data_IF_531325359166
#
_entry.id   IF_531325359166
#
_cell.length_a   1.000
_cell.length_b   1.000
_cell.length_c   1.000
_cell.angle_alpha   90.00
_cell.angle_beta   90.00
_cell.angle_gamma   90.00
#
_symmetry.space_group_name_H-M   'P 1'
#
loop_
_entity.id
_entity.type
_entity.pdbx_description
1 polymer ?
#
# COMPACT_ATOMS: atom_id res chain seq x y z
N UNK A 1 -6.37 16.35 -31.52
CA UNK A 1 -6.96 15.09 -30.33
C UNK A 1 -6.30 14.02 -30.97
N UNK A 2 -5.92 13.46 -32.25
CA UNK A 2 -5.57 12.58 -32.52
C UNK A 2 -4.09 12.10 -32.04
N UNK A 3 -3.20 13.48 -32.22
CA UNK A 3 -1.59 12.99 -32.01
C UNK A 3 -1.57 12.65 -30.29
N UNK A 4 -2.54 12.95 -29.31
CA UNK A 4 -2.52 12.45 -28.29
C UNK A 4 -2.81 11.35 -27.58
N UNK A 5 -3.41 10.39 -28.44
CA UNK A 5 -3.54 9.27 -28.04
C UNK A 5 -2.28 8.02 -28.26
N UNK A 6 -1.07 8.73 -29.38
CA UNK A 6 0.23 7.74 -29.32
C UNK A 6 0.63 7.71 -28.23
N UNK A 7 0.18 7.47 -26.86
CA UNK A 7 1.01 7.54 -25.27
C UNK A 7 0.18 6.33 -24.44
N UNK A 8 -0.80 5.95 -24.89
CA UNK A 8 -1.81 4.69 -24.34
C UNK A 8 -1.11 3.78 -25.18
N UNK A 9 -1.30 2.57 -23.90
CA UNK A 9 -0.61 0.92 -24.31
C UNK A 9 -1.40 0.18 -23.39
N UNK A 10 -2.17 -0.35 -23.63
CA UNK A 10 -2.86 -1.84 -23.76
C UNK A 10 -1.72 -2.80 -23.54
N UNK A 11 -1.60 -3.28 -22.05
CA UNK A 11 -0.49 -4.67 -21.98
C UNK A 11 -1.35 -6.14 -21.80
N UNK A 12 -1.69 -7.10 -22.33
CA UNK A 12 -2.24 -8.31 -21.81
C UNK A 12 -0.46 -8.51 -20.87
N UNK A 13 -0.58 -8.88 -19.56
CA UNK A 13 0.88 -8.86 -18.53
C UNK A 13 0.63 -10.64 -18.40
N UNK A 14 -0.83 -11.22 -18.74
CA UNK A 14 -0.88 -12.67 -18.64
C UNK A 14 0.07 -13.10 -19.84
N UNK A 15 -0.59 -13.04 -21.16
CA UNK A 15 0.04 -13.33 -22.21
C UNK A 15 1.99 -13.49 -21.95
N UNK A 16 2.54 -12.50 -21.44
CA UNK A 16 3.86 -12.12 -21.38
C UNK A 16 3.92 -13.05 -19.70
N UNK A 17 2.94 -12.74 -19.28
CA UNK A 17 3.51 -13.92 -17.72
C UNK A 17 3.59 -15.70 -18.45
N UNK A 18 2.63 -15.84 -19.34
CA UNK A 18 2.66 -17.48 -19.37
C UNK A 18 3.54 -17.46 -20.10
N UNK A 19 4.27 -16.73 -20.71
CA UNK A 19 5.67 -17.16 -22.09
C UNK A 19 6.75 -17.16 -21.14
N UNK A 20 6.56 -16.88 -20.25
CA UNK A 20 8.14 -16.82 -19.40
C UNK A 20 8.77 -18.06 -19.08
N UNK A 21 9.97 -18.68 -19.32
CA UNK A 21 10.54 -19.21 -19.15
C UNK A 21 11.73 -19.43 -18.61
N UNK A 22 12.31 -20.25 -17.26
CA UNK A 22 13.46 -20.34 -17.00
C UNK A 22 14.04 -21.89 -17.34
N UNK A 23 14.99 -21.84 -18.45
CA UNK A 23 15.46 -23.47 -17.82
C UNK A 23 14.89 -24.57 -18.47
N UNK A 24 13.81 -24.21 -19.32
CA UNK A 24 12.65 -24.78 -19.68
C UNK A 24 11.30 -24.71 -18.60
N UNK A 25 11.63 -24.57 -17.42
CA UNK A 25 10.61 -24.41 -16.66
C UNK A 25 9.84 -23.23 -16.48
N UNK A 26 8.20 -23.04 -17.10
CA UNK A 26 7.48 -22.10 -16.46
C UNK A 26 7.65 -20.84 -15.20
N UNK A 27 7.65 -20.28 -15.80
CA UNK A 27 7.90 -18.85 -14.26
C UNK A 27 6.81 -18.85 -13.23
N UNK A 28 5.35 -17.95 -14.05
CA UNK A 28 4.30 -17.52 -13.31
C UNK A 28 3.20 -18.46 -13.52
N UNK A 29 3.36 -19.06 -14.76
CA UNK A 29 2.06 -19.45 -15.21
C UNK A 29 2.17 -20.93 -16.04
N UNK A 30 1.63 -22.08 -15.89
CA UNK A 30 1.85 -22.99 -16.73
C UNK A 30 1.22 -23.25 -18.50
N UNK A 31 0.57 -22.27 -18.69
CA UNK A 31 -0.43 -21.70 -19.48
C UNK A 31 -1.00 -20.23 -19.76
N UNK A 32 -1.99 -19.98 -20.53
CA UNK A 32 -2.51 -19.01 -20.69
C UNK A 32 -3.60 -19.09 -19.72
N UNK A 33 -4.34 -19.77 -19.87
CA UNK A 33 -5.61 -20.17 -19.37
C UNK A 33 -5.44 -19.97 -17.66
N UNK A 34 -4.40 -20.88 -17.09
CA UNK A 34 -4.05 -20.72 -15.41
C UNK A 34 -3.17 -19.25 -15.15
N UNK A 35 -3.09 -18.63 -16.51
CA UNK A 35 -2.71 -17.25 -16.25
C UNK A 35 -3.81 -16.33 -16.11
N UNK A 36 -4.57 -16.42 -16.58
CA UNK A 36 -6.07 -16.40 -16.31
C UNK A 36 -6.80 -15.87 -14.99
N UNK A 37 -6.52 -16.91 -14.71
CA UNK A 37 -7.28 -17.67 -13.71
C UNK A 37 -6.87 -16.90 -12.40
N UNK A 38 -5.17 -17.26 -12.56
CA UNK A 38 -4.06 -17.05 -11.12
C UNK A 38 -4.46 -15.73 -10.95
N UNK A 39 -4.17 -15.02 -11.99
CA UNK A 39 -4.04 -13.24 -12.01
C UNK A 39 -4.89 -12.28 -12.38
N UNK A 40 -6.19 -13.25 -12.45
CA UNK A 40 -7.92 -12.29 -11.90
C UNK A 40 -8.21 -12.02 -10.33
N UNK A 41 -7.06 -11.60 -9.68
CA UNK A 41 -6.70 -11.38 -8.68
C UNK A 41 -6.29 -9.76 -8.48
N UNK A 42 -5.84 -9.25 -7.68
CA UNK A 42 -4.85 -8.05 -7.15
C UNK A 42 -3.60 -8.62 -7.43
N UNK A 43 -2.78 -9.50 -7.28
CA UNK A 43 -1.48 -9.86 -7.72
C UNK A 43 -1.03 -9.75 -9.06
N UNK A 44 -2.29 -9.33 -10.24
CA UNK A 44 -2.27 -8.95 -11.30
C UNK A 44 -1.37 -7.83 -11.71
N UNK A 45 -1.12 -6.98 -10.48
CA UNK A 45 -0.43 -5.68 -10.18
C UNK A 45 1.34 -6.02 -9.85
N UNK A 46 1.01 -6.81 -9.17
CA UNK A 46 2.58 -7.06 -9.51
C UNK A 46 3.44 -7.27 -10.80
N UNK A 47 2.56 -8.36 -11.75
CA UNK A 47 3.18 -8.63 -12.99
C UNK A 47 2.88 -7.08 -13.76
N UNK A 48 2.30 -6.13 -13.65
CA UNK A 48 2.05 -4.63 -14.19
C UNK A 48 3.36 -4.36 -13.94
N UNK A 49 4.06 -4.09 -12.66
CA UNK A 49 5.19 -3.62 -12.40
C UNK A 49 6.35 -3.99 -13.31
N UNK A 50 6.68 -5.68 -13.06
CA UNK A 50 7.65 -6.47 -13.45
C UNK A 50 7.85 -5.83 -15.24
N UNK A 51 6.39 -6.76 -16.05
CA UNK A 51 6.29 -6.34 -16.81
C UNK A 51 6.42 -5.34 -18.11
N UNK A 52 5.82 -3.82 -17.19
CA UNK A 52 5.52 -2.78 -18.10
C UNK A 52 6.96 -2.41 -18.19
N UNK A 53 7.23 -1.20 -19.25
CA UNK A 53 8.31 -1.83 -20.46
C UNK A 53 9.44 -0.01 -19.30
N UNK A 54 8.81 0.56 -18.27
CA UNK A 54 9.48 1.84 -17.30
C UNK A 54 9.96 0.89 -16.74
N UNK A 55 11.23 1.80 -16.52
CA UNK A 55 11.92 1.87 -15.39
C UNK A 55 11.69 2.41 -13.95
N UNK A 56 10.94 3.29 -14.13
CA UNK A 56 10.14 4.00 -12.81
C UNK A 56 8.47 3.81 -13.15
N UNK A 57 7.97 3.46 -12.56
CA UNK A 57 6.52 2.87 -12.37
C UNK A 57 5.77 3.56 -11.37
N UNK A 58 4.75 4.45 -11.87
CA UNK A 58 3.68 4.88 -10.65
C UNK A 58 2.44 4.03 -11.09
N UNK A 59 2.22 2.22 -10.53
CA UNK A 59 1.10 1.72 -10.31
C UNK A 59 -0.11 2.61 -9.46
N UNK A 60 -1.28 2.38 -10.32
CA UNK A 60 -2.09 3.51 -9.58
C UNK A 60 -3.66 2.57 -9.86
N UNK A 61 -4.53 2.07 -8.57
CA UNK A 61 -6.10 1.80 -8.55
C UNK A 61 -6.92 2.66 -9.83
N UNK A 62 -7.53 1.94 -9.99
CA UNK A 62 -8.14 2.04 -11.63
C UNK A 62 -9.59 3.16 -10.76
N UNK A 63 -9.86 3.04 -9.12
CA UNK A 63 -10.58 3.77 -8.56
C UNK A 63 -10.15 5.00 -7.57
N UNK A 64 -8.89 5.35 -7.89
CA UNK A 64 -8.27 6.16 -7.10
C UNK A 64 -9.00 7.34 -7.77
N UNK A 65 -8.91 8.38 -7.21
CA UNK A 65 -9.21 9.91 -6.84
C UNK A 65 -8.21 11.03 -5.88
N UNK A 66 -7.52 12.09 -7.24
CA UNK A 66 -6.75 12.75 -6.74
C UNK A 66 -7.12 13.89 -6.25
N UNK A 67 -6.97 14.26 -5.29
CA UNK A 67 -6.77 16.03 -4.83
C UNK A 67 -5.61 16.92 -5.41
N UNK A 68 -4.53 16.51 -5.99
CA UNK A 68 -3.53 17.09 -6.32
C UNK A 68 -2.63 16.22 -6.88
N UNK A 69 -2.26 16.73 -8.22
CA UNK A 69 -1.19 15.89 -9.33
C UNK A 69 -0.57 15.26 -8.08
N UNK A 70 -0.03 13.75 -8.78
CA UNK A 70 1.06 12.75 -7.88
C UNK A 70 1.76 13.24 -8.58
N UNK A 71 2.06 13.56 -9.69
CA UNK A 71 3.61 13.84 -10.31
C UNK A 71 4.62 14.11 -9.77
N UNK A 72 3.99 15.32 -8.60
CA UNK A 72 4.96 15.87 -7.49
C UNK A 72 5.63 14.40 -6.79
N UNK A 73 5.16 13.89 -6.61
CA UNK A 73 5.82 12.73 -5.86
C UNK A 73 6.99 12.13 -6.29
N UNK A 74 7.08 11.97 -7.83
CA UNK A 74 8.72 11.88 -7.96
C UNK A 74 9.65 12.41 -7.56
N UNK A 75 9.82 13.83 -6.97
CA UNK A 75 10.43 15.12 -6.81
C UNK A 75 10.17 14.78 -5.24
N UNK A 76 9.77 14.00 -4.58
CA UNK A 76 10.35 13.56 -2.88
C UNK A 76 11.31 13.50 -3.03
N UNK A 77 11.83 14.38 -1.59
CA UNK A 77 13.44 13.01 -1.07
C UNK A 77 13.61 11.24 -0.50
N UNK A 78 12.00 11.47 -0.38
CA UNK A 78 12.21 9.79 -0.05
C UNK A 78 11.85 8.92 -1.06
N UNK A 79 11.48 9.34 -2.63
CA UNK A 79 11.10 8.84 -3.60
C UNK A 79 12.71 8.59 -3.83
N UNK A 80 13.23 9.72 -4.52
CA UNK A 80 14.90 10.06 -4.75
C UNK A 80 15.96 9.92 -4.29
N UNK A 81 15.82 9.11 -2.69
CA UNK A 81 16.48 8.32 -1.99
C UNK A 81 16.41 6.90 -1.59
N UNK A 82 15.37 6.67 -2.65
CA UNK A 82 15.25 5.14 -2.45
C UNK A 82 14.46 4.18 -3.63
N UNK A 83 14.31 5.24 -4.62
CA UNK A 83 13.68 4.34 -5.65
C UNK A 83 12.17 3.89 -5.57
N UNK A 84 11.51 4.29 -3.87
CA UNK A 84 10.18 3.78 -3.85
C UNK A 84 9.50 4.52 -3.04
N UNK A 85 8.25 4.42 -2.86
CA UNK A 85 7.34 5.77 -2.35
C UNK A 85 5.86 4.89 -1.79
N UNK A 86 5.75 4.12 -0.56
CA UNK A 86 4.26 3.83 -0.23
C UNK A 86 3.61 4.53 0.57
N UNK A 87 2.20 4.21 0.91
CA UNK A 87 1.13 4.36 1.60
C UNK A 87 0.78 3.81 3.02
N UNK A 88 0.79 4.13 3.88
CA UNK A 88 0.19 3.25 5.15
C UNK A 88 -1.23 3.04 4.73
N UNK A 89 -1.71 1.81 5.24
CA UNK A 89 -3.34 1.33 5.14
C UNK A 89 -3.62 1.50 6.49
N UNK A 90 -4.77 1.23 6.47
CA UNK A 90 -5.87 1.33 7.85
C UNK A 90 -5.08 0.08 9.24
N UNK A 91 -4.95 1.39 10.20
CA UNK A 91 -4.73 -0.13 11.39
C UNK A 91 -5.59 -1.09 11.80
N UNK A 92 -5.77 -2.31 11.08
CA UNK A 92 -6.86 -2.79 10.87
C UNK A 92 -6.89 -4.11 11.86
N UNK A 93 -7.63 -5.09 11.98
CA UNK A 93 -7.97 -5.44 13.33
C UNK A 93 -6.70 -6.70 13.26
N UNK A 94 -6.28 -6.79 14.50
CA UNK A 94 -4.88 -7.23 15.21
C UNK A 94 -4.79 -8.21 14.55
N UNK A 95 -5.88 -9.18 14.81
CA UNK A 95 -5.46 -10.76 14.67
C UNK A 95 -5.16 -11.29 13.47
N UNK A 96 -5.54 -10.00 12.23
CA UNK A 96 -5.71 -10.60 10.85
C UNK A 96 -4.31 -10.75 9.45
N UNK A 97 -4.15 -11.08 8.62
CA UNK A 97 -3.28 -11.59 7.88
C UNK A 97 -1.68 -11.26 8.29
N UNK A 98 -1.09 -10.41 7.98
CA UNK A 98 -0.03 -10.07 8.89
C UNK A 98 0.52 -10.41 10.38
N UNK A 99 -0.51 -10.01 11.51
CA UNK A 99 -0.67 -10.00 12.41
C UNK A 99 -1.51 -11.15 13.18
N UNK A 100 -1.85 -12.14 12.10
CA UNK A 100 -2.76 -13.41 12.63
C UNK A 100 -1.60 -14.02 13.25
N UNK A 101 -2.18 -14.74 14.28
CA UNK A 101 -1.60 -16.00 15.35
C UNK A 101 -2.34 -17.00 14.88
N UNK A 102 -1.37 -18.07 14.37
CA UNK A 102 -1.63 -19.36 14.20
C UNK A 102 -1.17 -20.40 15.42
N UNK A 103 -1.78 -21.35 15.65
CA UNK A 103 -1.03 -22.37 16.78
C UNK A 103 -0.47 -23.31 15.72
N UNK A 104 0.98 -23.32 17.15
CA UNK A 104 2.12 -24.71 16.84
C UNK A 104 1.73 -25.94 17.05
N UNK A 105 2.65 -26.82 16.61
CA UNK A 105 2.53 -28.04 16.64
C UNK A 105 2.33 -28.97 17.78
N UNK A 106 2.44 -27.81 18.86
CA UNK A 106 1.25 -28.81 20.18
C UNK A 106 0.19 -28.08 20.21
N UNK A 107 -0.57 -27.42 19.59
CA UNK A 107 -1.44 -27.00 19.83
C UNK A 107 -2.04 -25.63 20.51
N UNK A 108 -1.13 -24.70 20.68
CA UNK A 108 -1.11 -23.68 21.99
C UNK A 108 -0.92 -22.62 20.68
N UNK A 109 -1.01 -21.63 20.79
CA UNK A 109 -1.35 -20.05 20.21
C UNK A 109 -0.34 -18.93 21.17
N UNK A 110 0.70 -19.16 20.36
CA UNK A 110 1.75 -17.90 20.89
C UNK A 110 1.28 -16.94 20.14
N UNK A 111 0.89 -16.03 21.19
CA UNK A 111 0.12 -14.30 21.17
C UNK A 111 1.48 -13.41 20.87
N UNK A 112 2.55 -13.92 21.22
CA UNK A 112 3.84 -12.77 20.52
C UNK A 112 4.42 -13.02 18.92
N UNK A 113 3.90 -13.75 18.51
CA UNK A 113 3.99 -14.64 17.25
C UNK A 113 3.05 -14.39 16.18
N UNK A 114 2.54 -13.41 15.47
CA UNK A 114 2.12 -13.22 14.20
C UNK A 114 2.73 -13.86 12.94
N UNK A 115 1.75 -14.35 11.87
CA UNK A 115 1.95 -14.54 10.60
C UNK A 115 2.99 -13.67 9.63
N UNK A 116 3.69 -12.46 10.05
CA UNK A 116 4.72 -11.46 9.33
C UNK A 116 5.65 -12.35 10.15
N UNK A 117 5.76 -12.06 11.26
CA UNK A 117 7.63 -12.70 11.99
C UNK A 117 7.57 -14.49 11.31
N UNK A 118 6.51 -14.86 11.00
CA UNK A 118 6.88 -16.39 10.86
C UNK A 118 7.38 -16.76 9.15
N UNK A 119 6.98 -15.67 8.76
CA UNK A 119 6.84 -15.24 6.99
C UNK A 119 8.42 -15.25 6.60
N UNK A 120 8.83 -14.00 7.34
CA UNK A 120 9.98 -13.80 7.50
C UNK A 120 11.45 -14.66 7.58
N UNK A 121 10.96 -14.90 8.49
CA UNK A 121 12.16 -16.17 9.64
C UNK A 121 12.23 -17.64 8.73
N UNK A 122 10.95 -17.57 7.57
CA UNK A 122 10.74 -18.64 6.95
C UNK A 122 11.75 -18.37 5.91
N UNK A 123 11.50 -17.43 5.19
CA UNK A 123 12.13 -16.76 3.82
C UNK A 123 13.61 -17.15 3.80
N UNK A 124 14.03 -17.32 2.76
CA UNK A 124 15.64 -17.81 2.30
C UNK A 124 15.96 -16.66 1.18
N UNK A 125 16.51 -15.31 1.62
CA UNK A 125 17.17 -14.21 0.66
C UNK A 125 18.31 -14.74 -0.37
N UNK A 126 18.93 -15.83 0.26
CA UNK A 126 20.22 -16.46 -0.51
C UNK A 126 20.23 -15.85 -1.82
N UNK A 127 19.17 -17.05 -2.75
CA UNK A 127 18.95 -16.63 -4.09
C UNK A 127 19.23 -15.13 -4.92
N UNK A 128 19.02 -14.16 -3.87
CA UNK A 128 18.93 -12.79 -4.43
C UNK A 128 20.11 -11.99 -3.80
N UNK A 129 21.03 -12.47 -3.45
CA UNK A 129 22.25 -11.82 -2.47
C UNK A 129 22.75 -10.85 -3.88
N UNK A 130 23.31 -11.25 -5.35
CA UNK A 130 23.96 -11.12 -5.73
C UNK A 130 23.02 -9.88 -6.95
N UNK A 131 21.82 -9.42 -6.16
CA UNK A 131 20.71 -8.51 -7.01
C UNK A 131 21.70 -7.14 -6.21
N UNK A 132 21.87 -6.01 -7.27
CA UNK A 132 21.71 -4.48 -6.28
C UNK A 132 20.92 -4.22 -5.42
N UNK A 133 20.97 -3.36 -4.54
CA UNK A 133 20.48 -3.32 -3.61
C UNK A 133 20.14 -1.17 -3.36
N UNK A 134 19.59 -0.19 -3.18
CA UNK A 134 19.41 0.90 -2.55
C UNK A 134 20.09 0.92 -0.97
N UNK A 135 21.20 1.47 -0.89
CA UNK A 135 21.51 1.72 0.37
C UNK A 135 21.79 3.01 0.95
N UNK A 136 20.60 4.06 1.83
CA UNK A 136 20.32 5.20 2.16
C UNK A 136 21.46 5.50 3.62
N UNK A 137 22.05 4.84 3.91
CA UNK A 137 23.08 4.55 5.08
C UNK A 137 22.02 4.42 6.54
N UNK A 138 20.64 3.81 6.55
CA UNK A 138 19.66 3.72 7.13
C UNK A 138 20.36 2.06 8.05
N UNK A 139 20.65 2.39 9.71
CA UNK A 139 20.72 1.80 10.43
C UNK A 139 19.75 0.01 10.24
N UNK A 140 20.37 -1.07 10.07
CA UNK A 140 19.80 -2.35 10.26
C UNK A 140 20.43 -2.86 11.19
N UNK A 141 19.31 -3.96 11.88
CA UNK A 141 19.55 -4.69 13.02
C UNK A 141 20.49 -5.87 12.64
N UNK A 142 21.71 -5.53 13.48
CA UNK A 142 22.62 -6.39 13.30
C UNK A 142 22.26 -7.80 14.29
N UNK A 143 21.19 -8.29 15.00
CA UNK A 143 20.49 -9.14 15.48
C UNK A 143 19.84 -10.18 14.65
N UNK A 144 20.62 -11.45 14.24
CA UNK A 144 19.79 -12.10 13.63
C UNK A 144 18.67 -13.10 14.40
N UNK A 145 18.56 -12.99 15.34
CA UNK A 145 18.16 -13.86 16.30
C UNK A 145 16.96 -12.71 16.99
N UNK A 146 15.60 -12.83 16.86
CA UNK A 146 14.64 -12.04 17.23
C UNK A 146 13.28 -13.22 17.75
N UNK A 147 12.73 -12.49 18.77
CA UNK A 147 11.31 -13.39 19.37
C UNK A 147 11.63 -15.37 19.23
N UNK A 148 13.03 -15.50 19.49
CA UNK A 148 13.29 -16.68 19.10
C UNK A 148 13.42 -17.20 18.37
N UNK A 149 13.87 -16.64 17.13
CA UNK A 149 13.68 -17.20 15.49
C UNK A 149 14.98 -16.14 14.84
N UNK A 150 15.15 -17.22 14.13
CA UNK A 150 16.30 -16.78 13.46
C UNK A 150 16.12 -16.21 11.98
N UNK A 151 16.77 -15.19 11.77
CA UNK A 151 16.59 -14.42 10.41
C UNK A 151 17.69 -14.33 9.15
N UNK A 152 17.29 -14.63 8.49
CA UNK A 152 18.61 -14.83 7.49
C UNK A 152 18.89 -13.54 6.83
N UNK A 153 18.53 -12.49 6.92
CA UNK A 153 18.49 -11.02 6.68
C UNK A 153 18.62 -9.57 7.83
N UNK A 154 18.75 -8.92 7.24
CA UNK A 154 19.22 -7.90 8.42
C UNK A 154 17.50 -6.76 8.27
N UNK A 155 16.59 -6.67 9.83
CA UNK A 155 15.67 -6.10 9.74
C UNK A 155 15.93 -4.41 9.96
N UNK A 156 15.06 -3.75 9.16
CA UNK A 156 14.87 -2.10 9.04
C UNK A 156 14.62 -1.83 10.46
N UNK A 157 14.69 -0.59 10.61
CA UNK A 157 14.37 0.55 12.18
C UNK A 157 12.86 0.34 12.13
N UNK A 158 12.04 0.61 10.56
CA UNK A 158 11.09 0.61 10.60
C UNK A 158 10.13 -0.75 10.68
N UNK A 159 10.63 -1.68 9.78
CA UNK A 159 9.88 -2.64 10.09
C UNK A 159 9.60 -3.21 11.56
N UNK A 160 11.04 -3.06 12.41
CA UNK A 160 10.87 -3.16 14.01
C UNK A 160 9.82 -2.46 14.85
N UNK A 161 9.79 -1.29 14.36
CA UNK A 161 8.66 -0.18 15.44
C UNK A 161 7.55 -0.18 14.20
N UNK A 162 7.14 -0.70 12.88
CA UNK A 162 5.90 -0.96 12.14
C UNK A 162 4.93 -1.52 13.59
N UNK A 163 3.43 -1.09 13.01
CA UNK A 163 2.16 -1.93 13.78
C UNK A 163 2.42 -3.40 13.47
N UNK A 164 2.70 -3.16 12.49
CA UNK A 164 2.36 -4.91 12.48
C UNK A 164 3.81 -5.77 12.50
N UNK A 165 4.99 -5.41 13.27
CA UNK A 165 5.88 -6.23 13.95
C UNK A 165 5.23 -6.54 15.30
N UNK A 166 4.47 -5.27 15.76
CA UNK A 166 3.84 -5.11 17.00
C UNK A 166 2.52 -5.40 17.67
N UNK A 167 2.45 -6.26 16.12
CA UNK A 167 0.77 -6.94 16.16
C UNK A 167 -0.26 -6.13 16.40
N UNK A 168 -0.24 -4.67 16.00
CA UNK A 168 -1.21 -3.97 16.43
C UNK A 168 -1.79 -3.80 15.13
N UNK A 169 -1.80 -4.66 14.02
CA UNK A 169 -2.23 -4.04 13.25
C UNK A 169 -2.16 -5.19 11.89
N UNK A 170 -3.02 -5.84 11.46
CA UNK A 170 -3.18 -7.06 10.35
C UNK A 170 -2.74 -6.20 8.74
N UNK A 171 -2.35 -5.16 8.77
CA UNK A 171 -1.68 -4.26 7.64
C UNK A 171 -1.20 -3.03 7.40
N UNK A 172 -0.18 -3.16 6.79
CA UNK A 172 0.97 -1.96 6.70
C UNK A 172 0.91 -1.21 5.28
N UNK A 173 0.57 -1.40 4.37
CA UNK A 173 0.61 -0.82 3.00
C UNK A 173 -0.44 -0.94 2.41
N UNK A 174 -1.16 0.47 2.09
CA UNK A 174 -2.34 0.48 0.92
C UNK A 174 -1.55 0.62 -0.34
N UNK A 175 -2.09 -0.33 -1.44
CA UNK A 175 -1.25 -0.15 -2.70
C UNK A 175 -1.76 0.46 -3.66
N UNK A 176 -3.49 1.12 -3.32
CA UNK A 176 -3.73 2.10 -4.11
C UNK A 176 -2.74 3.32 -4.96
N UNK A 177 -1.51 3.41 -4.76
CA UNK A 177 -0.71 4.00 -5.06
C UNK A 177 0.61 3.47 -4.85
N UNK A 178 1.41 3.34 -5.80
CA UNK A 178 2.60 2.69 -5.17
C UNK A 178 3.91 3.15 -6.68
N UNK A 179 5.04 4.06 -5.93
CA UNK A 179 6.36 4.06 -7.01
C UNK A 179 6.92 3.62 -6.77
N UNK A 180 7.76 3.18 -8.11
CA UNK A 180 8.90 1.55 -7.86
C UNK A 180 9.60 2.54 -9.20
N UNK A 181 10.55 2.08 -8.65
CA UNK A 181 12.45 1.96 -9.61
C UNK A 181 12.60 0.98 -9.63
N UNK A 182 12.43 0.08 -10.64
CA UNK A 182 13.06 -1.06 -11.27
C UNK A 182 14.58 -1.59 -11.29
N UNK A 183 14.78 -0.28 -11.93
CA UNK A 183 16.37 -0.44 -12.04
C UNK A 183 17.33 -0.05 -10.56
N UNK A 184 17.12 0.56 -9.60
CA UNK A 184 17.25 0.54 -8.18
C UNK A 184 17.00 -0.56 -7.55
N UNK A 185 15.68 -0.49 -7.32
CA UNK A 185 15.21 -1.99 -6.73
C UNK A 185 15.32 -3.12 -7.60
N UNK A 186 16.49 -3.57 -8.24
CA UNK A 186 16.82 -4.74 -8.42
C UNK A 186 15.95 -6.24 -7.98
N UNK A 187 16.69 -6.18 -6.78
CA UNK A 187 16.73 -7.23 -5.65
C UNK A 187 15.34 -7.52 -5.40
N UNK A 188 14.57 -6.15 -5.25
CA UNK A 188 13.50 -6.02 -4.27
C UNK A 188 12.55 -6.76 -5.48
N UNK A 189 12.45 -6.23 -6.48
CA UNK A 189 12.06 -6.87 -7.96
C UNK A 189 12.06 -7.78 -8.04
N UNK A 190 13.30 -8.80 -8.22
CA UNK A 190 13.26 -9.65 -8.14
C UNK A 190 12.58 -10.88 -7.04
N UNK A 191 12.73 -10.09 -5.84
CA UNK A 191 11.68 -10.86 -4.98
C UNK A 191 10.48 -10.49 -4.88
N UNK A 192 10.21 -9.38 -5.38
CA UNK A 192 8.59 -9.16 -5.43
C UNK A 192 7.88 -9.93 -7.06
N UNK A 193 8.86 -10.33 -7.90
CA UNK A 193 8.18 -11.58 -8.78
C UNK A 193 8.54 -12.95 -8.07
N UNK A 194 9.22 -13.04 -7.09
CA UNK A 194 9.11 -14.69 -6.50
C UNK A 194 7.65 -14.67 -5.71
N UNK A 195 7.50 -13.51 -5.21
CA UNK A 195 6.13 -13.89 -4.38
C UNK A 195 5.02 -14.75 -5.04
N UNK A 196 4.81 -14.10 -6.69
CA UNK A 196 3.21 -14.83 -7.71
C UNK A 196 4.04 -15.65 -8.35
N UNK A 197 5.43 -16.17 -8.47
CA UNK A 197 5.50 -17.33 -9.16
C UNK A 197 5.40 -19.12 -8.57
N UNK A 198 5.59 -19.76 -9.64
CA UNK A 198 5.46 -21.08 -9.38
C UNK A 198 6.77 -22.32 -8.76
N UNK A 199 7.07 -21.06 -7.28
CA UNK A 199 8.45 -21.67 -7.37
C UNK A 199 8.26 -22.12 -5.53
N UNK A 200 7.32 -22.55 -5.34
CA UNK A 200 6.46 -23.54 -4.23
C UNK A 200 6.89 -22.63 -2.97
N UNK A 201 6.88 -21.21 -2.94
CA UNK A 201 7.28 -20.26 -1.51
C UNK A 201 5.80 -19.76 -0.82
N UNK A 202 6.10 -19.93 0.26
CA UNK A 202 4.98 -19.50 0.62
C UNK A 202 4.29 -18.34 0.64
N UNK A 203 2.82 -18.35 0.17
CA UNK A 203 2.05 -17.10 -0.15
C UNK A 203 2.28 -16.24 1.49
N UNK A 204 2.43 -14.91 0.75
CA UNK A 204 2.47 -13.87 2.07
C UNK A 204 1.58 -13.54 2.25
N UNK A 205 1.22 -12.95 3.88
CA UNK A 205 0.14 -13.07 5.02
C UNK A 205 -0.87 -12.01 4.43
N UNK A 206 -0.76 -11.58 3.18
CA UNK A 206 -1.58 -9.93 2.63
C UNK A 206 -2.74 -10.14 2.53
N UNK A 207 -3.52 -9.48 1.97
CA UNK A 207 -4.95 -8.86 1.19
C UNK A 207 -4.56 -8.77 0.08
N UNK A 208 -4.30 -9.42 -0.59
CA UNK A 208 -4.14 -9.58 -1.96
C UNK A 208 -3.16 -8.93 -2.19
N UNK A 209 -1.90 -8.18 -2.63
CA UNK A 209 -0.98 -7.65 -2.97
C UNK A 209 -0.41 -6.58 -2.37
N UNK A 210 -1.43 -6.03 -1.49
CA UNK A 210 -0.62 -5.08 -0.37
C UNK A 210 0.51 -4.81 -0.35
N UNK A 211 0.88 -5.72 0.65
CA UNK A 211 1.75 -5.93 1.22
C UNK A 211 3.50 -6.67 0.55
N UNK A 212 3.39 -6.89 -0.44
CA UNK A 212 4.47 -7.51 -1.46
C UNK A 212 5.56 -6.63 -1.75
N UNK A 213 5.17 -5.47 -1.79
CA UNK A 213 6.14 -4.53 -2.29
C UNK A 213 6.88 -4.35 -1.33
N UNK A 214 6.36 -3.70 0.10
CA UNK A 214 7.32 -3.42 0.88
C UNK A 214 8.26 -4.70 1.65
N UNK A 215 7.83 -5.50 1.54
CA UNK A 215 8.07 -6.80 1.78
C UNK A 215 9.23 -7.54 1.06
N UNK A 216 8.87 -7.27 -0.14
CA UNK A 216 10.00 -7.38 -0.92
C UNK A 216 11.49 -6.60 -0.80
N UNK A 217 11.01 -5.37 -0.63
CA UNK A 217 12.13 -4.13 -0.15
C UNK A 217 12.94 -4.55 1.34
N UNK A 218 11.79 -4.89 2.29
CA UNK A 218 12.43 -5.92 3.53
C UNK A 218 13.48 -6.42 3.54
N UNK A 219 12.93 -7.98 2.58
CA UNK A 219 14.04 -9.24 2.00
C UNK A 219 14.57 -8.87 1.64
N UNK A 220 14.67 -7.82 0.63
CA UNK A 220 16.06 -7.68 -0.10
C UNK A 220 17.05 -6.90 0.90
N UNK A 221 17.16 -6.47 1.89
CA UNK A 221 17.45 -5.24 2.69
C UNK A 221 17.94 -3.66 1.46
N UNK A 222 17.07 -3.99 0.94
CA UNK A 222 17.03 -2.63 -0.07
C UNK A 222 16.01 -1.37 0.81
N UNK A 223 16.56 -0.14 0.57
CA UNK A 223 16.17 0.77 1.32
C UNK A 223 14.82 1.36 0.60
N UNK A 224 13.77 1.61 1.49
CA UNK A 224 12.24 1.92 1.20
C UNK A 224 11.71 2.93 1.78
N UNK A 225 10.35 3.65 1.46
CA UNK A 225 9.88 4.54 2.23
C UNK A 225 8.53 4.71 1.97
N UNK A 226 8.03 5.24 3.13
CA UNK A 226 6.85 5.22 3.42
C UNK A 226 6.22 6.93 3.59
N UNK A 227 5.19 6.92 3.44
CA UNK A 227 4.47 8.39 3.79
C UNK A 227 4.53 8.69 5.75
N UNK A 228 4.63 9.40 5.55
CA UNK A 228 4.73 10.27 7.17
C UNK A 228 3.83 10.10 7.66
N UNK A 229 2.28 9.68 7.36
CA UNK A 229 1.01 9.83 7.65
C UNK A 229 0.56 8.43 7.55
N UNK A 230 -0.40 8.73 8.46
CA UNK A 230 -1.74 7.55 8.67
C UNK A 230 -2.41 7.94 7.59
N UNK A 231 -2.86 6.80 6.81
CA UNK A 231 -4.27 6.72 6.40
C UNK A 231 -5.42 7.40 7.17
N UNK A 232 -6.21 8.29 6.54
CA UNK A 232 -7.56 9.53 7.08
C UNK A 232 -8.80 8.67 6.36
N UNK A 233 -9.82 9.15 6.43
CA UNK A 233 -11.12 8.92 6.22
C UNK A 233 -11.56 10.08 5.74
N UNK A 234 -12.38 10.21 4.24
CA UNK A 234 -13.25 10.84 3.69
C UNK A 234 -14.90 10.46 4.26
N UNK A 235 -15.77 11.12 4.19
CA UNK A 235 -16.60 10.48 4.51
C UNK A 235 -17.84 11.30 5.55
N UNK A 236 -19.34 10.77 5.47
CA UNK A 236 -20.91 11.81 5.65
C UNK A 236 -20.53 11.03 6.98
N UNK A 237 -20.28 9.83 7.53
CA UNK A 237 -21.21 9.07 8.24
C UNK A 237 -19.88 9.92 9.83
N UNK A 238 -20.87 10.97 10.69
CA UNK A 238 -20.01 11.34 11.97
C UNK A 238 -20.15 10.85 13.01
N UNK A 239 -19.76 10.05 13.61
CA UNK A 239 -20.20 8.57 14.67
C UNK A 239 -20.03 10.59 15.88
N UNK A 240 -18.88 10.89 16.12
CA UNK A 240 -18.86 12.23 16.95
C UNK A 240 -17.43 13.24 16.36
N UNK A 241 -18.04 14.49 16.50
CA UNK A 241 -17.53 15.57 16.29
C UNK A 241 -16.29 15.37 16.93
N UNK A 242 -14.87 15.45 15.98
CA UNK A 242 -13.67 15.88 16.33
C UNK A 242 -12.82 16.84 16.39
N UNK A 243 -12.79 18.01 17.37
CA UNK A 243 -12.37 18.89 17.18
C UNK A 243 -10.28 18.98 17.80
N UNK A 244 -10.17 18.00 18.22
CA UNK A 244 -8.66 17.78 19.03
C UNK A 244 -8.75 16.35 19.43
N UNK A 245 -8.61 15.60 18.12
CA UNK A 245 -8.69 14.17 18.10
C UNK A 245 -9.35 13.55 19.42
N UNK A 246 -10.53 13.76 19.42
CA UNK A 246 -11.66 13.15 19.73
C UNK A 246 -12.94 12.70 19.50
N UNK A 247 -12.69 13.03 17.85
CA UNK A 247 -13.91 12.57 16.87
C UNK A 247 -13.71 10.99 16.55
N UNK A 248 -15.04 10.62 15.53
CA UNK A 248 -14.78 9.25 15.12
C UNK A 248 -16.08 9.67 13.74
N UNK A 249 -15.13 9.67 12.39
CA UNK A 249 -15.53 9.56 11.39
C UNK A 249 -15.52 8.24 10.29
N UNK A 250 -16.36 7.92 10.03
CA UNK A 250 -16.73 6.54 8.80
C UNK A 250 -16.77 6.81 7.79
N UNK A 251 -15.73 5.85 6.79
CA UNK A 251 -15.82 6.36 5.35
C UNK A 251 -14.85 5.74 4.47
N UNK A 252 -14.42 6.03 3.23
CA UNK A 252 -13.27 5.63 2.58
C UNK A 252 -12.19 6.54 2.89
N UNK A 253 -11.18 5.51 2.64
CA UNK A 253 -9.72 5.75 2.68
C UNK A 253 -9.22 7.00 1.77
N UNK A 254 -8.54 7.95 2.58
CA UNK A 254 -7.83 9.41 2.48
C UNK A 254 -6.52 9.16 2.74
N UNK A 255 -5.37 9.61 1.25
CA UNK A 255 -4.28 9.47 1.83
C UNK A 255 -4.02 10.86 1.90
N UNK A 256 -2.87 11.51 2.67
CA UNK A 256 -2.67 12.55 2.85
C UNK A 256 -1.25 13.35 1.99
N UNK A 257 -0.49 14.56 1.46
CA UNK A 257 0.52 14.20 0.66
C UNK A 257 1.78 13.40 1.76
N UNK A 258 3.13 12.89 1.47
CA UNK A 258 3.84 11.97 2.30
C UNK A 258 4.56 12.59 2.98
N UNK A 259 4.78 13.69 3.01
CA UNK A 259 5.71 15.00 3.46
C UNK A 259 4.61 15.88 3.70
N UNK A 260 5.17 17.23 4.60
CA UNK A 260 4.63 18.47 5.27
C UNK A 260 5.61 18.87 4.03
N UNK A 261 4.57 19.56 3.00
CA UNK A 261 5.33 20.48 1.97
C UNK A 261 5.68 21.96 2.58
N UNK A 262 4.89 22.21 3.36
CA UNK A 262 4.96 23.67 4.08
C UNK A 262 5.82 23.94 5.25
N UNK A 263 7.03 24.10 5.63
CA UNK A 263 7.83 24.03 6.45
C UNK A 263 7.99 24.94 7.58
N UNK A 264 6.63 25.77 7.10
CA UNK A 264 6.22 27.15 8.28
C UNK A 264 5.39 26.87 8.89
N UNK A 265 4.52 25.13 8.78
CA UNK A 265 3.54 24.66 9.41
C UNK A 265 3.90 24.35 10.46
N UNK A 266 3.74 24.35 11.62
CA UNK A 266 3.95 23.45 13.06
C UNK A 266 4.17 22.02 12.65
N UNK A 267 4.86 21.58 13.82
CA UNK A 267 4.76 19.75 13.88
C UNK A 267 3.24 19.82 14.60
N UNK A 268 2.51 18.72 13.94
CA UNK A 268 1.13 18.41 14.34
C UNK A 268 0.00 19.48 13.58
N UNK A 269 0.22 20.48 12.48
CA UNK A 269 -0.35 21.23 11.98
C UNK A 269 -0.98 19.96 10.41
N UNK A 270 -2.12 20.02 10.23
CA UNK A 270 -2.86 19.19 8.62
C UNK A 270 -1.95 19.14 7.31
N UNK A 271 -2.15 18.52 6.91
CA UNK A 271 -1.37 18.17 5.61
C UNK A 271 -2.75 18.01 4.67
N UNK A 272 -2.31 18.63 2.98
CA UNK A 272 -2.91 18.32 2.31
C UNK A 272 -3.65 16.75 2.16
N UNK A 273 -4.47 16.81 1.48
CA UNK A 273 -4.88 15.82 1.00
C UNK A 273 -4.44 15.30 -0.35
N UNK A 274 -3.89 13.95 -0.91
CA UNK A 274 -3.30 13.75 -2.02
C UNK A 274 -4.39 12.78 -2.84
N UNK A 275 -4.60 11.51 -2.41
CA UNK A 275 -5.59 11.03 -3.23
C UNK A 275 -7.06 10.17 -1.56
N UNK A 276 -8.09 9.42 -2.58
CA UNK A 276 -8.72 8.34 -1.84
C UNK A 276 -9.00 7.84 -2.60
N UNK A 277 -9.11 6.50 -2.23
CA UNK A 277 -9.45 4.87 -3.36
C UNK A 277 -10.95 4.74 -2.47
N UNK A 278 -11.95 4.28 -2.85
CA UNK A 278 -12.95 4.11 -2.92
C UNK A 278 -13.91 3.19 -4.01
N UNK A 279 -14.70 2.04 -3.83
CA UNK A 279 -15.33 1.47 -4.61
C UNK A 279 -16.84 1.80 -4.70
N UNK A 280 -16.97 3.19 -4.25
CA UNK A 280 -17.93 4.31 -4.51
C UNK A 280 -17.65 5.19 -5.08
N UNK A 281 -16.85 4.99 -5.91
CA UNK A 281 -15.92 6.32 -6.82
C UNK A 281 -17.17 7.02 -7.76
N UNK A 282 -17.90 6.88 -8.32
CA UNK A 282 -18.83 7.01 -8.76
C UNK A 282 -20.21 7.79 -8.11
N UNK A 283 -20.14 7.46 -6.66
CA UNK A 283 -21.74 8.52 -5.98
C UNK A 283 -21.34 9.06 -5.50
N UNK A 284 -19.73 9.45 -4.85
CA UNK A 284 -18.84 11.12 -4.50
C UNK A 284 -19.66 12.04 -5.66
N UNK A 285 -20.33 13.10 -4.97
CA UNK A 285 -20.79 14.18 -5.28
C UNK A 285 -22.03 13.90 -5.87
N UNK A 286 -23.03 13.13 -5.63
CA UNK A 286 -24.65 12.75 -5.76
C UNK A 286 -25.25 13.50 -5.15
N UNK A 287 -24.76 13.27 -3.71
CA UNK A 287 -25.89 13.79 -2.80
C UNK A 287 -25.55 14.78 -2.16
N UNK A 288 -26.27 15.69 -1.50
CA UNK A 288 -25.92 17.25 -0.94
C UNK A 288 -25.69 16.79 0.44
N UNK A 289 -25.33 15.51 1.05
CA UNK A 289 -24.47 15.46 2.26
C UNK A 289 -23.13 15.90 2.06
N UNK A 290 -22.99 17.00 3.69
CA UNK A 290 -21.85 17.55 3.95
C UNK A 290 -20.87 16.83 4.24
N UNK A 291 -19.93 16.47 3.51
CA UNK A 291 -18.59 15.55 3.80
C UNK A 291 -17.78 16.31 4.08
N UNK A 292 -16.97 15.30 5.26
CA UNK A 292 -16.05 15.35 5.96
C UNK A 292 -14.63 14.54 5.64
N UNK A 293 -13.50 15.38 6.48
CA UNK A 293 -12.24 14.35 6.38
C UNK A 293 -11.87 14.51 7.67
N UNK A 294 -10.95 13.56 7.94
CA UNK A 294 -10.15 13.73 9.50
C UNK A 294 -8.51 14.38 8.80
N UNK A 295 -8.20 15.12 9.50
CA UNK A 295 -6.98 15.73 9.47
C UNK A 295 -5.56 14.59 9.56
N UNK A 296 -4.70 14.96 8.86
CA UNK A 296 -3.43 14.40 8.85
C UNK A 296 -3.02 13.78 10.45
N UNK A 297 -2.47 12.71 10.65
CA UNK A 297 -1.48 12.23 11.72
C UNK A 297 -0.84 11.51 11.28
N UNK A 298 0.44 11.24 12.48
CA UNK A 298 1.85 10.69 12.30
C UNK A 298 1.70 9.38 11.98
N UNK A 299 2.16 8.59 10.93
CA UNK A 299 2.13 7.02 10.69
C UNK A 299 2.24 6.12 12.27
N UNK A 300 3.50 6.49 12.52
CA UNK A 300 3.59 5.64 13.82
C UNK A 300 2.63 6.06 15.12
N UNK A 301 1.67 6.88 15.14
CA UNK A 301 0.64 7.06 16.48
C UNK A 301 -0.31 5.77 16.18
N UNK A 302 -0.46 5.06 17.30
CA UNK A 302 -1.72 3.84 17.55
C UNK A 302 -2.68 4.39 18.01
N UNK A 303 -4.09 4.99 18.07
CA UNK A 303 -5.09 5.16 18.54
C UNK A 303 -5.66 3.96 19.72
N UNK A 304 -5.19 3.06 19.58
CA UNK A 304 -5.72 2.09 20.26
C UNK A 304 -6.23 0.52 19.23
N UNK A 305 -7.23 -0.17 20.03
CA UNK A 305 -7.66 -1.46 19.57
C UNK A 305 -9.22 -1.23 18.60
N UNK A 306 -9.39 -1.80 17.26
CA UNK A 306 -10.81 -1.11 16.68
C UNK A 306 -11.42 -2.53 17.47
N UNK A 307 -10.91 -3.82 17.68
CA UNK A 307 -11.61 -4.81 17.88
C UNK A 307 -11.98 -4.67 19.77
N UNK A 308 -11.42 -3.54 20.44
CA UNK A 308 -11.65 -3.60 21.49
C UNK A 308 -12.60 -2.70 21.89
N UNK A 309 -12.45 -0.74 20.79
CA UNK A 309 -13.49 -0.31 20.79
C UNK A 309 -15.09 -0.99 20.26
N UNK A 310 -14.96 -1.80 19.62
CA UNK A 310 -16.14 -2.18 19.01
C UNK A 310 -16.91 -1.48 18.16
N UNK A 311 -15.32 -0.94 17.17
CA UNK A 311 -15.56 0.06 15.80
C UNK A 311 -15.50 -0.76 14.34
N UNK A 312 -15.61 -0.40 13.42
CA UNK A 312 -15.16 -0.96 12.33
C UNK A 312 -14.16 -0.26 11.83
N UNK A 313 -13.08 -1.04 10.98
CA UNK A 313 -11.88 -0.38 10.91
C UNK A 313 -11.75 0.93 9.51
N UNK A 314 -12.85 1.12 9.06
CA UNK A 314 -13.23 2.26 8.31
C UNK A 314 -13.77 3.33 9.08
N UNK A 315 -14.06 3.50 10.22
CA UNK A 315 -14.29 4.30 11.44
C UNK A 315 -12.92 5.06 12.31
N UNK A 316 -12.30 5.43 11.81
CA UNK A 316 -11.10 5.85 12.72
C UNK A 316 -10.98 6.75 13.56
N UNK A 317 -10.70 6.66 15.20
CA UNK A 317 -11.25 7.57 15.91
C UNK A 317 -9.85 8.04 16.80
N UNK A 318 -10.22 8.91 17.58
CA UNK A 318 -9.45 9.92 18.17
C UNK A 318 -8.60 10.65 17.52
N UNK A 319 -9.47 11.18 16.27
CA UNK A 319 -9.13 11.97 14.96
C UNK A 319 -9.53 13.48 15.13
N UNK A 320 -9.36 14.24 14.64
CA UNK A 320 -9.70 15.61 14.22
C UNK A 320 -10.42 15.53 12.92
N UNK A 321 -11.94 15.75 12.92
CA UNK A 321 -12.59 16.20 12.09
C UNK A 321 -13.01 17.29 11.27
N UNK A 322 -12.83 17.68 10.07
CA UNK A 322 -12.89 18.52 9.44
C UNK A 322 -13.87 18.81 8.24
N UNK A 323 -13.85 19.60 7.90
CA UNK A 323 -15.11 19.73 6.43
C UNK A 323 -14.21 19.69 5.45
N UNK A 324 -14.46 19.51 4.03
CA UNK A 324 -13.34 19.17 2.96
C UNK A 324 -13.63 20.98 2.62
N UNK A 325 -12.31 21.28 2.14
CA UNK A 325 -11.81 22.27 1.46
C UNK A 325 -12.99 22.79 0.23
N UNK A 326 -12.98 24.35 -0.39
CA UNK A 326 -13.66 24.48 -1.35
C UNK A 326 -12.73 23.83 -2.56
N UNK A 327 -11.75 23.85 -2.53
CA UNK A 327 -11.13 22.82 -3.77
C UNK A 327 -11.12 21.51 -3.88
N UNK A 328 -11.45 21.02 -2.49
CA UNK A 328 -11.95 19.53 -2.59
C UNK A 328 -13.24 19.12 -2.67
N UNK A 329 -13.41 20.07 -2.90
CA UNK A 329 -15.39 19.66 -3.27
C UNK A 329 -15.24 19.79 -4.22
N UNK A 330 -14.77 20.57 -5.08
CA UNK A 330 -15.10 21.38 -6.37
C UNK A 330 -14.36 19.86 -7.42
N UNK A 331 -13.24 19.41 -6.83
CA UNK A 331 -12.70 18.02 -7.73
C UNK A 331 -13.52 17.10 -6.88
N UNK A 332 -14.45 16.57 -6.59
CA UNK A 332 -15.37 15.89 -6.27
C UNK A 332 -16.56 15.91 -7.25
N UNK A 333 -16.88 17.21 -7.54
CA UNK A 333 -18.01 17.38 -8.62
C UNK A 333 -17.36 17.43 -9.66
N UNK A 334 -16.49 17.88 -10.18
CA UNK A 334 -15.31 17.33 -11.49
C UNK A 334 -15.36 16.05 -11.91
N UNK A 335 -14.88 15.43 -11.12
CA UNK A 335 -14.83 13.63 -11.03
C UNK A 335 -16.63 13.24 -12.03
N UNK A 336 -17.33 14.31 -10.75
CA UNK A 336 -18.77 13.56 -11.81
C UNK A 336 -19.27 13.80 -12.71
N UNK A 337 -18.86 14.98 -13.31
CA UNK A 337 -19.42 15.50 -14.60
C UNK A 337 -18.45 14.82 -15.63
N UNK A 338 -16.71 14.37 -15.38
CA UNK A 338 -16.55 13.74 -16.22
C UNK A 338 -16.81 12.21 -16.66
N UNK A 339 -17.83 11.76 -15.53
CA UNK A 339 -18.38 10.11 -15.29
C UNK A 339 -19.46 9.89 -16.22
N UNK A 340 -20.50 11.48 -15.88
CA UNK A 340 -21.76 11.96 -16.68
C UNK A 340 -21.48 11.84 -18.15
N UNK A 341 -20.69 12.52 -18.49
CA UNK A 341 -20.17 12.77 -19.99
C UNK A 341 -19.61 10.95 -20.73
N UNK A 342 -18.82 10.40 -19.74
CA UNK A 342 -18.53 9.61 -20.23
C UNK A 342 -19.91 8.29 -20.55
N UNK A 343 -20.42 8.45 -19.19
CA UNK A 343 -21.90 7.54 -19.37
C UNK A 343 -22.41 7.69 -20.74
N UNK A 344 -22.68 9.12 -21.03
CA UNK A 344 -23.93 9.39 -22.13
C UNK A 344 -23.16 9.30 -23.20
N UNK A 345 -21.89 9.17 -23.77
CA UNK A 345 -21.48 8.19 -24.44
C UNK A 345 -20.92 6.76 -24.17
N UNK A 346 -21.25 5.85 -23.59
CA UNK A 346 -21.50 4.44 -23.93
C UNK A 346 -22.84 4.58 -23.82
N UNK A 347 -24.00 5.56 -23.58
CA UNK A 347 -25.20 5.28 -23.83
C UNK A 347 -26.26 4.43 -22.30
N UNK A 348 -24.99 4.76 -21.15
CA UNK A 348 -25.65 4.33 -20.08
C UNK A 348 -26.86 4.91 -19.48
#
# INVERSE_FOLDING_TARGET
>A
MQDQLHSIRFYDVCELAASAVIEDRKLFCVDLEHCHHKFRSFDIKVLAVIYSRFQEVMLLDADTLFFQSPMTLWDTDKYKNTGTLFFNDRISYELSYLAKRTPGDDGQVDMSIGALHRFLAGFDVSPYRELAVVNNGEAKSPRKRLLGMDFTFQQSDFLLNSHVWRLRSGHQMDSSLVLWDKARQARATAILASFVALNGLPSVPSYGDKELYWLACELAESAYAFSDFAVSTIGWELLSEGRKNDGILCGDALQHYPVQMNLNKKPGADVEPLYMNSDNIVEWGKEPRRLYRTAARPAEFYPGSFTERKLLQTCPFDVTTMELAPLENMLLVQRKQLYDMVADWMGM
#
